data_IF_884008593602
#
_entry.id   IF_884008593602
#
_cell.length_a   1.000
_cell.length_b   1.000
_cell.length_c   1.000
_cell.angle_alpha   90.00
_cell.angle_beta   90.00
_cell.angle_gamma   90.00
#
_symmetry.space_group_name_H-M   'P 1'
#
loop_
_entity.id
_entity.type
_entity.pdbx_description
1 polymer ?
#
# COMPACT_ATOMS: atom_id res chain seq x y z
N UNK A 1 -19.62 5.59 -46.02
CA UNK A 1 -18.75 4.36 -46.04
C UNK A 1 -19.62 3.71 -44.72
N UNK A 2 -19.71 2.72 -45.31
CA UNK A 2 -20.34 1.59 -44.65
C UNK A 2 -20.37 0.83 -43.38
N UNK A 3 -20.81 0.75 -42.31
CA UNK A 3 -20.36 -0.16 -41.34
C UNK A 3 -20.54 -1.82 -41.54
N UNK A 4 -19.81 -2.53 -42.79
CA UNK A 4 -20.31 -3.85 -43.05
C UNK A 4 -19.03 -4.70 -42.41
N UNK A 5 -17.59 -3.99 -42.27
CA UNK A 5 -16.44 -4.66 -41.53
C UNK A 5 -17.09 -5.21 -40.37
N UNK A 6 -17.34 -4.76 -39.51
CA UNK A 6 -17.90 -5.11 -38.34
C UNK A 6 -18.68 -6.03 -38.17
N UNK A 7 -20.03 -6.84 -39.24
CA UNK A 7 -20.69 -7.30 -39.07
C UNK A 7 -20.02 -9.09 -39.03
N UNK A 8 -19.07 -9.36 -39.86
CA UNK A 8 -18.21 -10.12 -40.05
C UNK A 8 -17.33 -10.68 -38.63
N UNK A 9 -16.98 -9.88 -38.50
CA UNK A 9 -16.77 -10.45 -37.12
C UNK A 9 -16.89 -10.92 -35.98
N UNK A 10 -18.42 -10.56 -35.73
CA UNK A 10 -18.99 -11.24 -34.57
C UNK A 10 -19.51 -12.80 -35.20
N UNK A 11 -19.31 -12.66 -36.57
CA UNK A 11 -19.66 -14.26 -37.21
C UNK A 11 -18.44 -15.29 -37.10
N UNK A 12 -17.49 -15.10 -37.16
CA UNK A 12 -15.80 -15.54 -36.46
C UNK A 12 -16.33 -16.95 -35.08
N UNK A 13 -15.40 -17.67 -35.23
CA UNK A 13 -16.03 -18.63 -34.02
C UNK A 13 -15.04 -17.69 -32.45
N UNK A 14 -15.35 -18.25 -32.01
CA UNK A 14 -14.80 -17.39 -30.16
C UNK A 14 -13.31 -17.72 -30.04
N UNK A 15 -12.53 -18.59 -30.53
CA UNK A 15 -11.41 -18.82 -30.57
C UNK A 15 -10.37 -17.71 -31.45
N UNK A 16 -10.80 -17.67 -32.34
CA UNK A 16 -10.46 -16.65 -33.27
C UNK A 16 -10.55 -15.47 -33.35
N UNK A 17 -11.79 -14.87 -32.55
CA UNK A 17 -12.56 -12.93 -32.21
C UNK A 17 -10.82 -12.87 -30.61
N UNK A 18 -10.93 -14.43 -30.00
CA UNK A 18 -10.27 -14.25 -28.44
C UNK A 18 -8.54 -13.82 -29.20
N UNK A 19 -8.16 -14.49 -30.32
CA UNK A 19 -6.31 -14.42 -30.52
C UNK A 19 -6.62 -13.01 -30.94
N UNK A 20 -7.86 -12.16 -31.49
CA UNK A 20 -7.44 -11.13 -32.93
C UNK A 20 -7.28 -9.91 -31.57
N UNK A 21 -8.66 -10.07 -30.77
CA UNK A 21 -8.45 -9.37 -29.09
C UNK A 21 -7.12 -9.15 -28.64
N UNK A 22 -6.69 -9.99 -28.24
CA UNK A 22 -5.76 -10.32 -27.72
C UNK A 22 -4.20 -9.97 -28.51
N UNK A 23 -4.42 -10.15 -29.50
CA UNK A 23 -3.35 -9.93 -30.87
C UNK A 23 -3.22 -7.88 -30.54
N UNK A 24 -4.32 -7.21 -30.80
CA UNK A 24 -4.66 -6.32 -31.55
C UNK A 24 -4.63 -5.04 -29.86
N UNK A 25 -5.26 -5.75 -28.77
CA UNK A 25 -4.51 -5.31 -27.41
C UNK A 25 -3.15 -5.10 -27.49
N UNK A 26 -2.33 -5.98 -27.25
CA UNK A 26 -0.78 -6.01 -27.45
C UNK A 26 -0.26 -5.28 -28.39
N UNK A 27 -0.88 -5.03 -29.36
CA UNK A 27 -0.11 -4.63 -30.43
C UNK A 27 -0.56 -2.87 -30.10
N UNK A 28 -1.76 -2.14 -30.03
CA UNK A 28 -1.95 -0.98 -30.01
C UNK A 28 -1.32 -0.86 -28.21
N UNK A 29 -0.96 -1.41 -26.72
CA UNK A 29 -0.30 -1.12 -26.01
C UNK A 29 0.95 -0.94 -26.26
N UNK A 30 1.56 -1.62 -26.76
CA UNK A 30 2.75 -1.53 -27.24
C UNK A 30 3.13 0.00 -28.09
N UNK A 31 2.42 -0.09 -29.71
CA UNK A 31 2.19 1.27 -29.87
C UNK A 31 2.23 2.18 -29.32
N UNK A 32 1.25 2.52 -28.41
CA UNK A 32 1.28 4.16 -27.45
C UNK A 32 3.01 3.61 -26.35
N UNK A 33 3.07 2.75 -25.77
CA UNK A 33 4.08 2.76 -25.22
C UNK A 33 5.69 3.30 -25.82
N UNK A 34 5.68 2.42 -27.26
CA UNK A 34 6.77 3.32 -27.75
C UNK A 34 6.58 4.27 -28.60
N UNK A 35 5.66 5.45 -28.26
CA UNK A 35 5.22 7.02 -28.78
C UNK A 35 5.53 7.68 -27.93
N UNK A 36 5.46 7.50 -26.16
CA UNK A 36 5.37 8.15 -25.17
C UNK A 36 7.04 8.90 -25.51
N UNK A 37 6.82 10.15 -24.66
CA UNK A 37 7.77 11.11 -24.19
C UNK A 37 8.61 9.80 -23.06
N UNK A 38 10.22 10.43 -22.84
CA UNK A 38 11.03 9.45 -21.72
C UNK A 38 10.52 10.69 -20.85
N UNK A 39 10.49 11.20 -20.15
CA UNK A 39 9.29 11.43 -19.44
C UNK A 39 8.03 13.04 -19.29
N UNK A 40 7.39 12.94 -18.35
CA UNK A 40 6.53 13.77 -17.99
C UNK A 40 6.58 14.81 -16.95
N UNK A 41 6.42 16.07 -16.70
CA UNK A 41 6.53 17.11 -15.93
C UNK A 41 5.01 16.92 -14.70
N UNK A 42 3.71 15.95 -15.86
CA UNK A 42 2.24 15.72 -15.15
C UNK A 42 2.35 14.81 -14.16
N UNK A 43 2.62 14.15 -13.27
CA UNK A 43 2.63 12.97 -11.85
C UNK A 43 1.51 12.30 -12.83
N UNK A 44 0.17 12.63 -12.98
CA UNK A 44 -0.72 11.50 -13.48
C UNK A 44 -0.17 11.07 -15.01
N UNK A 45 0.40 11.78 -15.47
CA UNK A 45 0.53 11.41 -16.87
C UNK A 45 1.76 10.46 -17.01
N UNK A 46 2.75 11.21 -15.94
CA UNK A 46 3.89 10.27 -15.25
C UNK A 46 3.70 8.55 -14.96
N UNK A 47 2.70 8.55 -14.12
CA UNK A 47 2.01 7.44 -13.39
C UNK A 47 2.01 6.51 -14.87
N UNK A 48 1.08 6.73 -15.48
CA UNK A 48 0.32 6.39 -16.92
C UNK A 48 1.41 5.71 -17.86
N UNK A 49 2.20 6.52 -18.29
CA UNK A 49 3.89 6.81 -19.36
C UNK A 49 4.78 5.43 -18.49
N UNK A 50 4.81 5.73 -17.40
CA UNK A 50 6.02 4.40 -16.31
C UNK A 50 4.61 2.91 -16.37
N UNK A 51 3.19 3.19 -16.49
CA UNK A 51 2.90 2.02 -16.67
C UNK A 51 2.81 1.00 -17.98
N UNK A 52 2.34 2.21 -19.30
CA UNK A 52 2.91 1.27 -19.98
C UNK A 52 4.29 1.01 -20.47
N UNK A 53 5.23 1.52 -20.10
CA UNK A 53 6.99 1.32 -20.40
C UNK A 53 6.53 -0.06 -19.75
N UNK A 54 6.32 -0.23 -18.59
CA UNK A 54 6.61 -1.32 -17.30
C UNK A 54 7.63 -0.78 -16.75
N UNK A 55 7.10 -1.10 -15.50
CA UNK A 55 8.36 -0.85 -14.32
C UNK A 55 9.63 -1.18 -14.59
N UNK A 56 9.87 -2.56 -14.61
CA UNK A 56 10.93 -3.41 -14.60
C UNK A 56 11.71 -2.78 -15.86
N UNK A 57 11.42 -2.12 -17.04
CA UNK A 57 11.88 -1.33 -18.15
C UNK A 57 12.27 0.14 -17.93
N UNK A 58 11.66 0.86 -16.82
CA UNK A 58 12.57 2.10 -16.21
C UNK A 58 14.09 1.97 -15.83
N UNK A 59 14.95 3.10 -16.11
CA UNK A 59 15.87 3.27 -15.50
C UNK A 59 16.23 3.18 -14.18
N UNK A 60 17.46 2.86 -13.76
CA UNK A 60 17.03 2.26 -11.85
C UNK A 60 17.36 4.20 -11.32
N UNK A 61 17.07 5.10 -11.62
CA UNK A 61 17.74 6.02 -10.82
C UNK A 61 15.92 6.93 -11.25
N UNK A 62 15.04 5.87 -11.78
CA UNK A 62 13.50 6.95 -11.85
C UNK A 62 13.13 6.19 -10.59
N UNK A 63 12.72 7.28 -10.25
CA UNK A 63 11.67 7.02 -9.09
C UNK A 63 10.28 6.72 -9.71
N UNK A 64 10.04 5.24 -9.30
CA UNK A 64 8.76 4.79 -9.51
C UNK A 64 7.38 5.13 -9.23
N UNK A 65 6.22 5.33 -9.93
CA UNK A 65 5.29 6.01 -9.62
C UNK A 65 3.77 4.89 -9.87
N UNK A 66 3.65 4.32 -9.01
CA UNK A 66 2.69 3.75 -9.24
C UNK A 66 1.69 4.48 -9.55
N UNK A 67 0.10 3.58 -10.35
CA UNK A 67 -1.22 4.16 -10.41
C UNK A 67 -1.98 3.89 -9.59
N UNK A 68 -2.56 5.18 -9.40
CA UNK A 68 -3.12 5.86 -8.14
C UNK A 68 -4.98 4.89 -7.77
N UNK A 69 -5.06 4.52 -7.01
CA UNK A 69 -6.58 3.68 -6.30
C UNK A 69 -6.96 5.15 -5.13
N UNK A 70 -8.01 5.93 -5.10
CA UNK A 70 -8.59 6.44 -4.19
C UNK A 70 -9.83 5.78 -3.79
N UNK A 71 -10.01 5.34 -2.55
CA UNK A 71 -11.35 4.50 -1.73
C UNK A 71 -11.96 5.22 -1.00
N UNK A 72 -13.26 5.83 -1.41
CA UNK A 72 -14.12 6.69 0.01
C UNK A 72 -14.81 5.42 0.71
N UNK A 73 -14.97 5.26 2.06
CA UNK A 73 -15.58 4.39 2.84
C UNK A 73 -16.83 5.08 3.79
N UNK A 74 -17.87 4.59 3.81
CA UNK A 74 -18.72 4.89 5.06
C UNK A 74 -19.31 4.74 5.93
N UNK A 75 -19.41 5.92 7.15
CA UNK A 75 -18.43 5.49 8.26
C UNK A 75 -19.43 4.58 8.95
N UNK A 76 -20.56 3.76 8.50
CA UNK A 76 -20.96 2.81 9.11
C UNK A 76 -20.05 1.42 8.27
N UNK A 77 -18.87 1.46 7.41
CA UNK A 77 -18.31 0.81 6.91
C UNK A 77 -19.06 -0.43 5.52
N UNK A 78 -20.16 0.13 5.82
CA UNK A 78 -21.29 -0.51 4.64
C UNK A 78 -20.89 -0.21 3.05
N UNK A 79 -20.85 1.01 2.88
CA UNK A 79 -20.40 1.52 1.29
C UNK A 79 -18.99 1.83 1.32
N UNK A 80 -18.36 0.90 0.39
CA UNK A 80 -17.24 1.84 -0.74
C UNK A 80 -17.59 2.21 -1.34
N UNK A 81 -16.78 2.85 -1.88
CA UNK A 81 -16.99 4.01 -3.45
C UNK A 81 -15.40 4.36 -3.82
N UNK A 82 -15.05 4.32 -5.00
CA UNK A 82 -14.21 4.16 -5.64
C UNK A 82 -14.10 5.40 -6.55
N UNK A 83 -13.58 6.73 -5.80
CA UNK A 83 -13.28 8.02 -6.32
C UNK A 83 -12.48 7.96 -7.72
N UNK A 84 -11.11 8.07 -7.46
CA UNK A 84 -10.33 7.96 -8.55
C UNK A 84 -9.93 6.25 -8.95
N UNK A 85 -9.81 6.06 -10.40
CA UNK A 85 -9.10 4.69 -10.79
C UNK A 85 -8.00 5.40 -11.74
N UNK A 86 -6.91 5.35 -11.77
CA UNK A 86 -5.63 5.66 -12.98
C UNK A 86 -5.89 4.20 -13.62
N UNK A 87 -6.10 3.18 -12.96
CA UNK A 87 -6.15 1.83 -14.10
C UNK A 87 -7.27 2.06 -15.07
N UNK A 88 -8.29 2.61 -14.99
CA UNK A 88 -9.20 2.44 -15.82
C UNK A 88 -9.69 3.63 -16.52
N UNK A 89 -8.54 4.46 -16.22
CA UNK A 89 -8.09 5.78 -16.73
C UNK A 89 -7.04 5.33 -17.91
N UNK A 90 -6.09 4.11 -17.72
CA UNK A 90 -4.76 3.36 -18.56
C UNK A 90 -5.45 2.61 -19.14
N UNK A 91 -7.05 1.94 -18.96
CA UNK A 91 -7.54 0.53 -20.03
C UNK A 91 -8.62 1.95 -20.97
N UNK A 92 -8.92 2.34 -20.70
CA UNK A 92 -9.77 3.62 -21.79
C UNK A 92 -8.39 4.29 -22.45
N UNK A 93 -7.46 4.44 -22.23
CA UNK A 93 -6.31 5.30 -23.16
C UNK A 93 -5.98 4.23 -24.32
N UNK A 94 -6.79 2.88 -24.61
CA UNK A 94 -6.38 1.82 -25.83
C UNK A 94 -7.33 1.99 -26.05
N UNK A 95 -7.26 2.41 -27.66
CA UNK A 95 -8.62 2.57 -28.37
C UNK A 95 -9.72 1.41 -28.87
N UNK A 96 -8.96 0.20 -28.63
CA UNK A 96 -9.57 -0.96 -28.94
C UNK A 96 -10.87 -1.05 -27.47
N UNK A 97 -10.28 -0.71 -25.85
CA UNK A 97 -11.22 -0.94 -25.15
C UNK A 97 -12.55 -0.75 -25.27
N UNK A 98 -12.64 0.71 -26.36
CA UNK A 98 -14.40 0.96 -26.54
C UNK A 98 -14.50 0.08 -27.58
N UNK A 99 -14.27 -0.49 -28.34
CA UNK A 99 -14.38 -1.37 -29.41
C UNK A 99 -16.19 -2.55 -29.05
N UNK A 100 -15.84 -3.25 -28.20
CA UNK A 100 -16.82 -4.29 -27.53
C UNK A 100 -16.29 -4.36 -25.85
N UNK A 101 -17.28 -5.11 -25.05
CA UNK A 101 -16.85 -5.40 -23.65
C UNK A 101 -15.69 -6.78 -23.84
N UNK A 102 -15.89 -7.67 -24.70
CA UNK A 102 -15.29 -8.58 -25.19
C UNK A 102 -13.74 -7.71 -25.30
N UNK A 103 -13.54 -7.18 -26.44
CA UNK A 103 -12.00 -6.55 -26.52
C UNK A 103 -12.04 -5.66 -25.11
N UNK A 104 -12.05 -5.04 -24.38
CA UNK A 104 -12.31 -4.55 -23.40
C UNK A 104 -11.52 -5.76 -22.04
N UNK A 105 -12.30 -6.85 -22.00
CA UNK A 105 -11.81 -7.92 -20.72
C UNK A 105 -10.35 -7.86 -21.24
N UNK A 106 -9.88 -8.64 -22.58
CA UNK A 106 -8.78 -8.52 -23.12
C UNK A 106 -8.00 -7.14 -22.60
N UNK A 107 -7.95 -6.19 -22.60
CA UNK A 107 -7.07 -4.90 -22.30
C UNK A 107 -7.15 -5.15 -21.32
N UNK A 108 -8.09 -4.95 -20.15
CA UNK A 108 -7.95 -5.16 -18.79
C UNK A 108 -7.43 -6.36 -18.55
N UNK A 109 -6.39 -7.59 -18.70
CA UNK A 109 -6.55 -8.68 -18.22
C UNK A 109 -4.91 -8.36 -18.74
N UNK A 110 -4.68 -7.82 -19.88
CA UNK A 110 -3.20 -7.38 -20.64
C UNK A 110 -2.67 -6.38 -19.65
N UNK A 111 -3.16 -5.12 -19.39
CA UNK A 111 -2.67 -4.18 -18.11
C UNK A 111 -3.00 -5.36 -17.10
N UNK A 112 -3.46 -5.92 -16.35
CA UNK A 112 -3.36 -6.54 -14.78
C UNK A 112 -1.85 -7.23 -14.72
N UNK A 113 -1.50 -7.69 -15.91
CA UNK A 113 -0.45 -8.58 -16.43
C UNK A 113 0.87 -7.91 -16.04
N UNK A 114 0.63 -6.41 -16.70
CA UNK A 114 1.62 -5.86 -16.36
C UNK A 114 1.96 -4.61 -15.51
N UNK A 115 0.49 -4.51 -14.73
CA UNK A 115 0.44 -3.64 -13.56
C UNK A 115 0.39 -4.50 -12.51
N UNK A 116 1.68 -4.46 -11.78
CA UNK A 116 1.92 -5.13 -10.76
C UNK A 116 2.18 -4.17 -9.36
N UNK A 117 2.42 -3.18 -9.50
CA UNK A 117 2.03 -1.92 -8.75
C UNK A 117 1.34 -0.94 -8.89
N UNK A 118 0.32 -1.02 -7.38
CA UNK A 118 -0.77 0.24 -7.18
C UNK A 118 -0.25 0.69 -5.53
N UNK A 119 -1.23 2.05 -6.06
CA UNK A 119 -1.36 3.08 -5.31
C UNK A 119 -2.50 3.36 -4.44
N UNK A 120 -2.78 2.98 -3.23
CA UNK A 120 -4.01 3.04 -2.59
C UNK A 120 -3.90 4.31 -1.74
N UNK A 121 -4.79 4.67 -1.69
CA UNK A 121 -5.70 6.06 -1.23
C UNK A 121 -6.81 6.00 -0.05
N UNK A 122 -7.35 5.60 0.92
CA UNK A 122 -7.96 5.30 1.59
C UNK A 122 -8.74 6.64 2.24
N UNK A 123 -10.16 7.00 2.61
CA UNK A 123 -10.49 7.72 2.98
C UNK A 123 -11.92 7.39 4.40
N UNK A 124 -12.27 7.70 5.45
CA UNK A 124 -13.49 7.96 5.91
C UNK A 124 -14.22 9.23 5.87
N UNK A 125 -15.88 8.98 5.63
CA UNK A 125 -16.37 9.90 5.78
C UNK A 125 -17.20 10.22 7.11
N UNK A 126 -16.20 10.89 7.45
CA UNK A 126 -16.63 11.42 9.06
C UNK A 126 -18.22 11.70 9.08
N UNK A 127 -18.45 12.67 8.23
CA UNK A 127 -19.87 13.07 8.45
C UNK A 127 -21.07 12.93 8.13
N UNK A 128 -21.44 11.37 8.15
CA UNK A 128 -22.64 10.56 7.51
C UNK A 128 -23.22 11.27 6.84
N UNK A 129 -22.92 12.14 6.29
CA UNK A 129 -23.55 12.82 5.61
C UNK A 129 -23.28 11.87 3.50
N UNK A 130 -23.94 10.96 3.92
CA UNK A 130 -23.78 10.14 2.46
C UNK A 130 -24.91 10.74 1.99
N UNK A 131 -25.67 11.66 2.13
CA UNK A 131 -26.86 12.07 1.66
C UNK A 131 -26.52 13.56 0.00
N UNK A 132 -25.03 14.22 0.46
CA UNK A 132 -24.77 15.60 -0.44
C UNK A 132 -23.70 15.22 -1.04
N UNK A 133 -23.18 14.14 -1.43
CA UNK A 133 -22.04 13.43 -2.21
C UNK A 133 -22.40 12.25 -2.59
N UNK A 134 -23.38 11.38 -2.73
CA UNK A 134 -23.03 10.48 -3.93
C UNK A 134 -22.70 10.37 -5.23
N UNK A 135 -20.96 10.46 -5.25
CA UNK A 135 -20.45 10.83 -6.14
C UNK A 135 -19.57 9.90 -6.28
N UNK A 136 -19.17 8.79 -6.75
CA UNK A 136 -17.97 7.77 -7.08
C UNK A 136 -19.10 6.41 -7.00
N UNK A 137 -18.39 5.40 -8.20
CA UNK A 137 -19.03 4.07 -8.27
C UNK A 137 -19.19 3.17 -6.98
N UNK A 138 -20.10 3.01 -6.54
CA UNK A 138 -19.83 1.87 -5.13
C UNK A 138 -19.21 0.17 -5.77
N UNK A 139 -18.33 -0.09 -4.86
CA UNK A 139 -17.68 -1.29 -5.24
C UNK A 139 -18.07 -2.13 -4.53
N UNK A 140 -18.90 -2.88 -5.85
CA UNK A 140 -19.82 -4.43 -5.65
C UNK A 140 -18.90 -5.06 -5.68
N UNK A 141 -17.96 -5.27 -6.46
CA UNK A 141 -16.72 -6.04 -6.79
C UNK A 141 -15.40 -5.79 -6.82
N UNK A 142 -14.33 -6.57 -6.39
CA UNK A 142 -12.86 -6.30 -6.08
C UNK A 142 -12.56 -5.87 -7.37
N UNK A 143 -11.77 -4.11 -7.70
CA UNK A 143 -11.11 -3.19 -8.45
C UNK A 143 -10.28 -4.07 -9.57
N UNK A 144 -10.54 -3.67 -10.82
CA UNK A 144 -10.05 -4.87 -11.57
C UNK A 144 -8.15 -4.84 -12.00
N UNK A 145 -7.77 -4.03 -11.25
CA UNK A 145 -6.42 -3.94 -11.31
C UNK A 145 -5.22 -4.96 -10.45
N UNK A 146 -6.00 -5.84 -9.30
CA UNK A 146 -5.50 -7.06 -8.77
C UNK A 146 -4.11 -7.26 -8.84
N UNK A 147 -3.26 -5.75 -8.00
CA UNK A 147 -1.60 -5.62 -8.14
C UNK A 147 -1.10 -7.15 -7.43
N UNK A 148 -0.09 -7.30 -7.62
CA UNK A 148 0.97 -7.99 -6.41
C UNK A 148 1.32 -7.65 -5.46
N UNK A 149 2.25 -5.81 -5.79
CA UNK A 149 2.31 -4.82 -4.47
C UNK A 149 1.77 -4.02 -4.81
N UNK A 150 1.06 -3.65 -3.62
CA UNK A 150 0.51 -2.74 -2.75
C UNK A 150 0.89 -1.68 -2.14
N UNK A 151 0.83 -0.19 -2.28
CA UNK A 151 1.51 0.53 -1.72
C UNK A 151 0.11 1.34 -1.17
N UNK A 152 0.43 1.58 0.50
CA UNK A 152 -0.68 2.22 1.35
C UNK A 152 -0.30 3.42 1.91
N UNK A 153 -0.43 4.40 1.31
CA UNK A 153 0.05 5.85 1.45
C UNK A 153 -1.09 6.80 2.37
N UNK A 154 -0.46 6.79 3.50
CA UNK A 154 -0.69 7.75 4.51
C UNK A 154 -0.80 9.51 4.14
N UNK A 155 -1.45 9.88 3.68
CA UNK A 155 -1.53 11.61 3.98
C UNK A 155 -1.67 12.48 4.46
N UNK A 156 -0.22 13.59 5.21
CA UNK A 156 -0.29 14.09 6.07
C UNK A 156 -2.03 15.35 5.29
N UNK A 157 -3.04 15.11 6.67
CA UNK A 157 -4.37 15.91 6.25
C UNK A 157 -3.69 17.49 6.18
N UNK A 158 -3.42 18.12 5.16
CA UNK A 158 -3.82 19.26 5.40
C UNK A 158 -5.14 20.01 5.50
N UNK A 159 -5.25 21.08 5.80
CA UNK A 159 -6.90 21.28 6.36
C UNK A 159 -8.20 21.27 6.15
N UNK A 160 -8.17 20.46 4.84
CA UNK A 160 -9.40 20.93 3.82
C UNK A 160 -10.02 19.06 3.52
N UNK A 161 -8.99 17.56 3.75
CA UNK A 161 -9.36 16.57 3.62
C UNK A 161 -9.28 15.68 4.30
N UNK A 162 -9.72 14.84 4.47
CA UNK A 162 -10.55 13.76 5.59
C UNK A 162 -9.25 13.00 5.41
N UNK A 163 -8.61 12.59 6.90
CA UNK A 163 -7.26 11.95 7.01
C UNK A 163 -7.68 10.57 6.78
N UNK A 164 -6.90 10.17 5.44
CA UNK A 164 -6.28 8.99 5.27
C UNK A 164 -5.91 7.95 6.54
N UNK A 165 -7.51 7.36 6.92
CA UNK A 165 -6.94 6.51 8.24
C UNK A 165 -8.06 4.97 8.11
N UNK A 166 -6.89 4.05 8.66
CA UNK A 166 -7.00 2.91 8.78
C UNK A 166 -7.56 2.91 10.37
N UNK A 167 -8.53 1.83 10.54
CA UNK A 167 -9.13 2.12 12.25
C UNK A 167 -8.37 1.03 13.07
N UNK A 168 -7.88 -0.07 12.18
CA UNK A 168 -7.10 -1.27 12.82
C UNK A 168 -6.28 -2.16 11.65
N UNK A 169 -5.63 -2.78 11.75
CA UNK A 169 -5.31 -3.63 10.96
C UNK A 169 -6.09 -4.81 10.46
N UNK A 170 -7.31 -4.97 11.18
CA UNK A 170 -8.48 -5.79 10.69
C UNK A 170 -8.60 -4.69 9.71
N UNK A 171 -9.50 -3.53 9.53
CA UNK A 171 -10.30 -2.83 8.85
C UNK A 171 -9.10 -2.61 7.50
N UNK A 172 -7.61 -2.34 7.76
CA UNK A 172 -6.38 -2.25 6.66
C UNK A 172 -6.83 -3.69 5.59
N UNK A 173 -6.46 -4.73 6.28
CA UNK A 173 -6.77 -6.07 5.54
C UNK A 173 -8.12 -6.33 4.97
N UNK A 174 -9.04 -6.17 5.82
CA UNK A 174 -10.38 -5.83 5.07
C UNK A 174 -10.90 -4.56 3.61
N UNK A 175 -9.78 -3.74 4.09
CA UNK A 175 -10.05 -3.17 2.80
C UNK A 175 -9.41 -3.23 1.48
N UNK A 176 -8.27 -3.78 1.69
CA UNK A 176 -7.29 -4.39 0.41
C UNK A 176 -7.97 -5.43 0.35
N UNK A 177 -8.91 -6.72 0.72
CA UNK A 177 -9.05 -8.04 0.46
C UNK A 177 -10.39 -7.38 -0.34
N UNK A 178 -10.93 -6.38 -0.13
CA UNK A 178 -12.05 -5.96 -0.41
C UNK A 178 -12.32 -5.32 -1.95
N UNK A 179 -11.03 -4.86 -2.14
CA UNK A 179 -10.95 -3.26 -3.11
C UNK A 179 -9.58 -4.19 -4.35
N UNK A 180 -8.93 -4.99 -3.49
CA UNK A 180 -7.38 -5.77 -4.52
C UNK A 180 -7.48 -7.31 -4.94
N UNK A 181 -8.62 -7.82 -4.23
CA UNK A 181 -8.55 -9.62 -3.83
C UNK A 181 -7.56 -10.17 -3.27
N UNK A 182 -7.47 -11.07 -3.39
CA UNK A 182 -6.13 -12.52 -2.60
C UNK A 182 -4.84 -12.01 -3.12
N UNK A 183 -4.76 -11.47 -3.90
CA UNK A 183 -3.41 -11.81 -5.41
C UNK A 183 -2.26 -10.75 -4.51
N UNK A 184 -2.42 -9.43 -3.54
CA UNK A 184 -1.50 -8.71 -2.82
C UNK A 184 -0.41 -10.32 -2.58
N UNK A 185 1.10 -10.03 -2.84
CA UNK A 185 2.19 -10.45 -2.47
C UNK A 185 3.08 -9.56 -1.41
N UNK A 186 2.70 -8.45 -1.58
CA UNK A 186 3.47 -7.39 -0.92
C UNK A 186 2.88 -5.87 -0.41
N UNK A 187 2.93 -5.70 0.76
CA UNK A 187 1.97 -4.51 1.22
C UNK A 187 3.77 -3.75 1.36
N UNK A 188 3.38 -1.85 1.13
CA UNK A 188 4.44 -1.10 1.29
C UNK A 188 3.49 0.00 1.82
N UNK A 189 3.57 -0.03 3.69
CA UNK A 189 3.00 1.40 4.15
C UNK A 189 3.91 2.47 4.18
N UNK A 190 3.56 3.31 3.23
CA UNK A 190 3.97 4.67 3.14
C UNK A 190 3.55 5.80 3.98
N UNK A 191 3.86 5.98 5.01
CA UNK A 191 3.39 6.87 6.31
C UNK A 191 3.96 8.13 6.47
N UNK A 192 3.22 9.17 6.38
CA UNK A 192 3.61 10.24 7.04
C UNK A 192 2.79 10.30 8.37
N UNK A 193 3.83 10.70 9.43
CA UNK A 193 3.76 11.12 10.89
C UNK A 193 4.48 12.89 11.44
N UNK A 194 3.93 13.28 12.27
CA UNK A 194 4.55 14.43 12.77
C UNK A 194 5.54 14.27 14.23
N UNK A 195 6.67 14.32 14.26
CA UNK A 195 7.46 14.10 15.51
C UNK A 195 7.24 13.32 16.94
N UNK A 196 5.57 14.19 16.95
CA UNK A 196 4.73 13.88 18.31
C UNK A 196 3.81 12.78 18.52
N UNK A 197 3.92 12.44 16.93
CA UNK A 197 2.78 11.04 16.94
C UNK A 197 3.38 9.96 18.17
N UNK A 198 2.54 9.06 18.41
CA UNK A 198 2.55 8.02 19.19
C UNK A 198 2.63 7.08 18.01
N UNK A 199 3.56 5.85 18.41
CA UNK A 199 3.51 4.08 17.20
C UNK A 199 1.69 3.90 17.02
N UNK A 200 1.08 4.27 18.15
CA UNK A 200 -0.54 4.36 17.70
C UNK A 200 -1.19 5.01 16.95
N UNK A 201 -0.99 6.28 16.78
CA UNK A 201 -1.30 7.25 15.99
C UNK A 201 -0.81 7.17 14.28
N UNK A 202 0.55 6.64 14.20
CA UNK A 202 1.28 6.37 13.17
C UNK A 202 0.50 5.52 12.61
N UNK A 203 0.07 4.44 12.87
CA UNK A 203 -0.73 3.60 12.27
C UNK A 203 -1.94 3.20 11.88
N UNK A 204 -2.52 3.58 13.38
CA UNK A 204 -4.11 3.72 13.98
C UNK A 204 -4.34 4.82 14.63
N UNK A 205 -5.00 5.48 14.36
CA UNK A 205 -5.14 6.93 14.95
C UNK A 205 -6.66 7.02 15.27
N UNK A 206 -6.80 6.34 15.47
CA UNK A 206 -8.56 5.99 15.60
C UNK A 206 -8.70 5.14 17.11
N UNK A 207 -7.79 4.69 17.48
CA UNK A 207 -7.65 3.45 18.12
C UNK A 207 -7.26 4.06 20.06
N UNK A 208 -7.81 3.27 21.07
CA UNK A 208 -7.49 4.70 22.07
C UNK A 208 -5.97 3.83 21.91
N UNK A 209 -5.07 4.86 22.79
CA UNK A 209 -3.90 4.70 23.27
C UNK A 209 -3.49 4.23 24.36
N UNK A 210 -2.69 3.11 24.11
CA UNK A 210 -2.64 2.12 24.99
C UNK A 210 -1.54 2.88 26.08
N UNK A 211 -1.22 2.77 27.14
CA UNK A 211 -0.51 3.73 27.78
C UNK A 211 0.64 3.10 28.06
N UNK A 212 1.81 4.06 27.85
CA UNK A 212 3.08 3.74 28.05
C UNK A 212 3.62 2.44 28.89
N UNK A 213 2.86 2.48 30.33
CA UNK A 213 3.49 1.76 31.21
C UNK A 213 2.85 -0.33 30.67
N UNK A 214 2.36 -0.49 29.64
CA UNK A 214 2.42 -1.71 29.07
C UNK A 214 3.27 -1.95 28.14
N UNK A 215 4.08 -1.20 27.54
CA UNK A 215 4.97 -1.44 26.56
C UNK A 215 6.24 -1.54 27.25
N UNK A 216 6.34 -3.27 27.71
CA UNK A 216 7.48 -3.92 28.90
C UNK A 216 8.59 -3.79 27.50
N UNK A 217 9.80 -3.89 28.02
CA UNK A 217 11.63 -3.84 27.13
C UNK A 217 11.15 -5.04 25.94
N UNK A 218 11.75 -4.89 25.04
CA UNK A 218 11.17 -5.34 23.84
C UNK A 218 11.94 -7.28 23.95
N UNK A 219 11.54 -7.97 24.39
CA UNK A 219 11.84 -9.29 24.46
C UNK A 219 12.28 -9.77 23.62
N UNK A 220 13.96 -9.89 23.62
CA UNK A 220 15.00 -10.11 22.67
C UNK A 220 15.72 -11.38 23.32
N UNK A 221 16.27 -12.24 22.60
CA UNK A 221 16.71 -13.25 22.41
C UNK A 221 18.14 -13.11 21.96
N UNK A 222 19.25 -13.66 22.03
CA UNK A 222 20.59 -13.11 21.61
C UNK A 222 20.73 -15.06 20.57
N UNK A 223 20.68 -14.51 19.58
CA UNK A 223 21.53 -15.44 18.71
C UNK A 223 22.83 -15.97 18.65
N UNK A 224 23.01 -17.11 19.39
CA UNK A 224 24.52 -17.17 19.56
C UNK A 224 25.04 -18.54 18.47
N UNK A 225 24.14 -18.71 17.30
CA UNK A 225 24.59 -19.45 15.92
C UNK A 225 25.79 -18.87 15.52
N UNK A 226 26.80 -19.32 15.38
CA UNK A 226 28.14 -18.86 14.37
C UNK A 226 27.84 -18.98 13.29
N UNK A 227 26.80 -19.46 12.49
CA UNK A 227 26.49 -19.56 11.10
C UNK A 227 24.94 -18.95 10.60
N UNK A 228 24.74 -18.16 12.24
CA UNK A 228 23.80 -17.19 11.23
C UNK A 228 24.39 -15.60 10.81
N UNK A 229 23.63 -15.00 9.62
CA UNK A 229 24.00 -13.64 9.31
C UNK A 229 23.99 -12.72 10.25
N UNK A 230 25.37 -12.07 10.67
CA UNK A 230 25.13 -11.27 11.65
C UNK A 230 24.31 -9.81 11.34
N UNK A 231 23.98 -9.68 10.17
CA UNK A 231 22.98 -8.60 9.60
C UNK A 231 21.33 -9.07 9.88
N UNK A 232 21.06 -10.25 9.86
CA UNK A 232 19.34 -10.86 9.77
C UNK A 232 19.24 -10.54 11.15
N UNK A 233 17.98 -9.77 10.94
CA UNK A 233 17.06 -9.80 12.60
C UNK A 233 15.37 -10.79 12.49
N UNK A 234 15.19 -11.69 12.85
CA UNK A 234 13.65 -11.94 12.93
C UNK A 234 12.77 -12.00 14.38
N UNK A 235 11.57 -11.89 14.60
CA UNK A 235 10.42 -11.59 15.24
C UNK A 235 9.61 -12.99 15.24
N UNK A 236 9.47 -13.52 15.95
CA UNK A 236 8.67 -14.59 16.07
C UNK A 236 7.20 -14.29 16.70
N UNK A 237 6.58 -15.41 16.84
CA UNK A 237 4.81 -15.67 16.76
C UNK A 237 4.85 -14.38 18.20
N UNK A 238 5.76 -15.26 19.09
CA UNK A 238 5.72 -15.02 20.70
C UNK A 238 5.97 -13.40 20.48
N UNK A 239 6.52 -12.67 19.65
CA UNK A 239 6.67 -11.38 19.57
C UNK A 239 8.24 -11.05 20.60
N UNK A 240 8.78 -11.95 20.07
CA UNK A 240 10.39 -11.91 20.54
C UNK A 240 11.16 -11.72 19.56
N UNK A 241 12.23 -10.78 19.68
CA UNK A 241 13.41 -10.40 18.95
C UNK A 241 14.47 -10.91 18.79
N UNK A 242 15.02 -12.10 17.15
CA UNK A 242 16.00 -12.54 17.91
C UNK A 242 16.99 -11.88 16.61
N UNK A 243 18.39 -12.01 17.60
CA UNK A 243 19.04 -10.51 16.82
C UNK A 243 20.49 -11.19 17.54
N UNK A 244 21.83 -10.85 17.00
CA UNK A 244 23.32 -11.22 17.22
C UNK A 244 23.15 -10.03 18.65
N UNK A 245 24.17 -10.52 19.06
CA UNK A 245 24.66 -9.94 20.07
C UNK A 245 25.46 -8.20 20.21
N UNK A 246 26.37 -8.84 18.63
CA UNK A 246 27.34 -7.92 18.26
C UNK A 246 26.55 -7.06 17.79
N UNK A 247 25.30 -7.47 17.13
CA UNK A 247 24.45 -5.80 16.41
C UNK A 247 23.52 -5.21 17.28
N UNK A 248 23.15 -5.94 18.23
CA UNK A 248 22.23 -5.11 19.41
C UNK A 248 23.35 -4.27 19.95
N UNK A 249 24.24 -4.45 20.57
CA UNK A 249 25.30 -3.37 21.45
C UNK A 249 25.87 -2.45 20.70
N UNK A 250 25.71 -2.33 19.64
CA UNK A 250 25.87 -1.26 18.25
C UNK A 250 24.90 -0.24 18.17
N UNK A 251 23.83 -0.60 18.44
CA UNK A 251 22.79 -0.17 17.81
C UNK A 251 21.23 -0.34 18.38
N UNK A 252 21.63 -0.31 19.72
CA UNK A 252 20.29 -0.28 20.63
C UNK A 252 19.09 0.01 20.97
N UNK A 253 19.20 1.42 21.05
CA UNK A 253 18.13 2.36 20.22
C UNK A 253 17.46 2.24 18.65
N UNK A 254 17.81 2.26 17.59
CA UNK A 254 17.51 2.09 16.69
C UNK A 254 16.78 0.41 16.27
N UNK A 255 17.29 -0.75 17.40
CA UNK A 255 16.94 -1.60 17.35
C UNK A 255 15.76 -2.18 18.35
N UNK A 256 15.61 -1.48 19.00
CA UNK A 256 14.31 -1.41 20.16
C UNK A 256 12.96 -0.36 19.13
N UNK A 257 13.52 0.81 18.54
CA UNK A 257 12.59 1.24 17.76
C UNK A 257 12.14 0.19 16.71
N UNK A 258 12.83 -0.49 15.75
CA UNK A 258 12.95 -1.23 14.58
C UNK A 258 11.81 -2.63 15.36
N UNK A 259 11.78 -3.11 16.49
CA UNK A 259 11.21 -3.77 17.19
C UNK A 259 10.03 -3.76 17.07
N UNK A 260 9.69 -2.67 17.69
CA UNK A 260 8.36 -1.96 18.18
C UNK A 260 7.33 -2.00 17.05
N UNK A 261 8.29 -1.18 15.21
CA UNK A 261 7.45 -1.04 14.15
C UNK A 261 7.33 -3.03 13.51
N UNK A 262 7.96 -3.98 14.09
CA UNK A 262 7.79 -5.02 13.70
C UNK A 262 6.64 -5.35 14.79
N UNK A 263 6.00 -5.24 15.82
CA UNK A 263 5.30 -5.58 16.30
C UNK A 263 3.43 -5.14 15.30
N UNK A 264 3.82 -3.85 15.01
CA UNK A 264 2.76 -3.74 14.46
C UNK A 264 2.63 -4.30 12.40
N UNK A 265 3.87 -4.49 12.09
CA UNK A 265 3.83 -5.26 10.95
C UNK A 265 3.27 -6.82 11.47
N UNK A 266 3.87 -7.48 12.23
CA UNK A 266 2.87 -8.62 12.94
C UNK A 266 1.70 -8.82 13.19
N UNK A 267 0.76 -7.83 14.09
CA UNK A 267 -0.62 -7.42 13.63
C UNK A 267 -1.42 -7.67 12.68
N UNK A 268 -0.39 -6.87 11.51
CA UNK A 268 -1.21 -7.06 10.15
C UNK A 268 -0.51 -8.10 9.72
N UNK A 269 0.00 -9.15 9.35
CA UNK A 269 -0.09 -10.66 9.28
C UNK A 269 -0.89 -11.50 9.99
N UNK A 270 -1.13 -11.31 11.47
CA UNK A 270 -1.92 -12.39 12.06
C UNK A 270 -3.46 -12.06 11.69
N UNK A 271 -3.74 -10.94 10.89
CA UNK A 271 -4.82 -11.07 10.26
C UNK A 271 -4.95 -11.33 8.43
N UNK A 272 -3.76 -11.26 8.53
CA UNK A 272 -3.54 -11.04 6.77
C UNK A 272 -3.67 -12.84 6.43
N UNK A 273 -3.15 -13.66 7.23
CA UNK A 273 -3.23 -14.87 6.76
C UNK A 273 -3.93 -15.85 6.32
N UNK A 274 -5.25 -14.96 7.13
CA UNK A 274 -6.35 -16.16 6.42
C UNK A 274 -7.06 -15.08 5.45
N UNK A 275 -6.88 -13.72 5.30
CA UNK A 275 -7.65 -13.00 4.01
C UNK A 275 -6.64 -12.89 2.81
N UNK A 276 -5.16 -12.58 3.04
CA UNK A 276 -4.40 -12.18 1.92
C UNK A 276 -3.66 -13.43 1.83
N UNK A 277 -3.50 -14.62 1.37
CA UNK A 277 -2.77 -15.83 1.79
C UNK A 277 -1.71 -16.01 0.80
N UNK A 278 -1.43 -14.93 0.23
CA UNK A 278 -0.43 -14.37 -0.58
C UNK A 278 0.68 -13.80 -0.42
N UNK A 279 0.01 -12.77 0.60
CA UNK A 279 1.33 -12.17 1.33
C UNK A 279 2.45 -12.14 1.94
N UNK A 280 3.64 -12.03 1.47
CA UNK A 280 5.27 -12.70 1.52
C UNK A 280 5.62 -11.41 2.25
N UNK A 281 5.51 -10.14 2.35
CA UNK A 281 6.43 -9.32 2.80
C UNK A 281 5.63 -7.93 2.86
N UNK A 282 5.89 -7.06 4.38
CA UNK A 282 5.23 -5.89 4.62
C UNK A 282 6.53 -4.61 4.80
N UNK A 283 6.86 -3.57 3.78
CA UNK A 283 7.51 -2.82 4.02
C UNK A 283 7.28 -2.03 4.78
N UNK A 284 7.56 -1.12 5.36
CA UNK A 284 7.34 0.45 5.92
C UNK A 284 8.71 1.75 5.65
N UNK A 285 7.92 2.42 5.35
CA UNK A 285 8.45 4.26 4.54
C UNK A 285 7.65 5.11 5.79
N UNK A 286 8.35 5.31 6.78
CA UNK A 286 7.77 6.61 7.65
C UNK A 286 8.70 7.94 6.91
N UNK A 287 8.02 8.72 6.94
CA UNK A 287 8.25 9.90 6.98
C UNK A 287 7.95 11.29 8.17
N UNK A 288 9.01 10.99 8.89
CA UNK A 288 8.64 12.34 10.08
C UNK A 288 8.92 13.61 9.96
N UNK A 289 8.12 14.62 10.49
CA UNK A 289 8.44 16.02 10.17
C UNK A 289 8.87 16.39 11.19
N UNK A 290 10.32 16.79 11.46
CA UNK A 290 10.97 17.46 12.56
C UNK A 290 11.76 18.80 12.45
N UNK A 291 11.47 19.44 13.43
CA UNK A 291 11.86 21.22 12.87
C UNK A 291 11.93 21.37 11.58
N UNK A 292 10.89 21.54 10.69
CA UNK A 292 11.50 21.87 9.01
C UNK A 292 12.19 21.21 8.28
N UNK A 293 12.73 19.87 8.76
CA UNK A 293 12.91 18.53 7.67
C UNK A 293 12.62 17.43 8.14
N UNK A 294 12.31 16.51 6.82
CA UNK A 294 12.00 15.00 6.53
C UNK A 294 13.15 14.46 7.06
N UNK A 295 12.44 13.49 7.92
CA UNK A 295 13.66 12.31 8.04
C UNK A 295 12.66 10.90 7.95
N UNK A 296 13.77 9.77 7.12
CA UNK A 296 12.49 9.16 6.57
C UNK A 296 13.35 7.43 7.18
N UNK A 297 12.38 6.96 7.91
CA UNK A 297 12.44 5.66 8.86
C UNK A 297 11.99 4.76 7.38
N UNK A 298 13.31 3.55 6.95
CA UNK A 298 12.92 2.18 6.34
C UNK A 298 12.91 1.09 6.97
N UNK A 299 12.33 0.25 6.64
CA UNK A 299 12.08 -1.19 7.13
C UNK A 299 11.69 -2.15 6.19
N UNK A 300 11.98 -2.94 6.15
CA UNK A 300 11.99 -4.33 4.74
C UNK A 300 11.76 -5.22 5.52
N UNK A 301 10.42 -5.92 6.06
CA UNK A 301 9.66 -7.42 6.51
C UNK A 301 9.86 -8.49 5.39
N UNK A 302 10.48 -9.28 5.70
CA UNK A 302 9.66 -10.12 4.94
C UNK A 302 9.52 -11.77 5.69
N UNK A 303 7.86 -12.15 5.60
CA UNK A 303 7.45 -13.39 6.12
C UNK A 303 7.80 -14.49 5.35
N UNK A 304 8.76 -15.67 6.30
CA UNK A 304 8.60 -16.82 6.05
C UNK A 304 8.83 -17.40 7.20
N UNK A 305 8.52 -18.64 6.95
CA UNK A 305 8.13 -19.72 7.96
C UNK A 305 7.65 -19.33 9.15
N UNK A 306 6.70 -19.07 8.89
CA UNK A 306 5.81 -18.06 10.27
C UNK A 306 6.31 -16.59 11.00
N UNK A 307 7.71 -16.50 10.73
CA UNK A 307 8.69 -15.30 10.78
C UNK A 307 8.71 -14.42 9.77
N UNK A 308 9.09 -12.71 10.82
CA UNK A 308 9.33 -11.76 10.51
C UNK A 308 10.57 -11.20 10.09
N UNK A 309 10.96 -11.23 8.64
CA UNK A 309 12.87 -11.46 9.14
C UNK A 309 13.00 -10.37 8.21
N UNK A 310 14.16 -9.32 8.74
CA UNK A 310 14.74 -7.98 8.24
C UNK A 310 16.21 -8.19 8.20
N UNK A 311 16.98 -7.65 7.06
CA UNK A 311 18.34 -7.49 7.02
C UNK A 311 18.40 -6.19 7.50
N UNK A 312 19.51 -6.09 8.50
CA UNK A 312 19.54 -4.82 9.08
C UNK A 312 20.03 -4.07 7.79
N UNK A 313 20.91 -4.03 6.59
CA UNK A 313 21.54 -3.88 5.89
C UNK A 313 20.47 -3.08 4.61
N UNK A 314 19.20 -3.33 5.07
CA UNK A 314 17.81 -2.07 4.01
C UNK A 314 17.28 -1.70 5.35
N UNK A 315 17.65 -1.60 6.64
CA UNK A 315 16.83 -0.52 7.41
C UNK A 315 17.55 0.46 7.47
N UNK A 316 17.15 1.26 7.46
CA UNK A 316 17.21 2.95 7.68
C UNK A 316 16.61 3.53 8.81
N UNK A 317 17.04 4.03 9.70
CA UNK A 317 16.18 5.04 11.35
C UNK A 317 16.70 6.69 11.23
N UNK A 318 15.46 7.41 10.46
CA UNK A 318 16.03 8.35 9.97
C UNK A 318 15.92 9.39 11.25
N UNK A 319 14.65 9.06 12.53
CA UNK A 319 14.59 9.63 13.51
C UNK A 319 14.05 8.66 14.74
N UNK A 320 14.46 8.93 16.22
CA UNK A 320 13.59 8.28 17.22
C UNK A 320 12.53 8.64 17.56
N UNK A 321 11.86 8.19 17.88
CA UNK A 321 10.31 8.26 18.15
C UNK A 321 10.50 8.36 20.23
N UNK A 322 10.79 9.44 20.58
CA UNK A 322 10.50 9.52 22.29
C UNK A 322 8.66 9.64 21.76
N UNK A 323 8.38 8.35 22.30
CA UNK A 323 6.83 8.33 22.79
C UNK A 323 6.62 9.00 23.75
N UNK A 324 6.52 10.30 23.93
CA UNK A 324 6.34 11.40 25.23
C UNK A 324 5.15 11.15 25.86
N UNK A 325 4.91 10.73 27.34
CA UNK A 325 4.11 10.69 28.09
C UNK A 325 3.23 11.94 28.06
N UNK A 326 2.17 12.13 27.37
CA UNK A 326 1.29 13.45 27.42
C UNK A 326 0.33 13.15 29.15
N UNK A 327 1.39 13.54 30.09
CA UNK A 327 1.12 13.98 31.61
C UNK A 327 -0.45 14.56 31.43
N UNK A 328 -1.50 14.45 31.32
CA UNK A 328 -2.64 15.42 31.53
C UNK A 328 -2.37 16.07 33.51
N UNK A 329 -2.17 17.12 33.26
CA UNK A 329 -2.19 17.32 34.45
C UNK A 329 -3.57 17.94 34.80
N UNK A 330 -4.25 16.98 35.76
CA UNK A 330 -5.72 17.37 36.00
C UNK A 330 -5.23 18.64 37.13
N UNK A 331 -5.79 19.93 36.51
CA UNK A 331 -5.96 20.72 37.05
C UNK A 331 -6.58 20.36 38.41
N UNK A 332 -6.51 21.29 39.47
CA UNK A 332 -7.66 20.54 40.76
C UNK A 332 -8.51 21.32 40.85
N UNK A 333 -9.64 20.84 40.30
CA UNK A 333 -11.13 21.84 40.39
C UNK A 333 -10.97 22.56 41.98
N UNK A 334 -10.77 23.86 42.13
CA UNK A 334 -11.10 24.72 42.85
C UNK A 334 -12.08 24.79 43.31
N UNK A 335 -13.00 23.83 44.23
CA UNK A 335 -14.10 23.90 45.13
C UNK A 335 -14.15 25.04 45.68
N UNK A 336 -14.72 26.38 45.68
CA UNK A 336 -15.55 27.05 46.35
C UNK A 336 -17.05 27.00 46.60
#
# INVERSE_FOLDING_TARGET
MSATTFTQFSSLCKELRDMIWSAAAAIQFQHIADNLPTSSSNPCAERRRQAFVGYDNLPSETERQPLRVYVRESYNGHKMRLDINEFQALVNSIPIATASYEARSYVVNLCRDRIKIVDLYHSLNAQGNDEHGDTGVELLENVFVQPTTLVVTKWRANSYNTAVNFESQEHLIDVVTRVFGSCVEKVVLNLWADSQDDLEKIYWPHTAQIQRDEWEETDRTFIRDPSHDLSTVFMTPDRKLHVSEKLWVGNEYDMEDMARYLLKLFEILDVAKERLPGLQSIDMKLHTYCWDDILSTRIRAVHKDGVLWVDWSDVAIGFHHRFVEVVYSTTPELSD
#
